data_IF_098018238532
#
_entry.id   IF_098018238532
#
_cell.length_a   1.000
_cell.length_b   1.000
_cell.length_c   1.000
_cell.angle_alpha   90.00
_cell.angle_beta   90.00
_cell.angle_gamma   90.00
#
_symmetry.space_group_name_H-M   'P 1'
#
loop_
_entity.id
_entity.type
_entity.pdbx_description
1 polymer ?
2 water ?
#
# COMPACT_ATOMS: atom_id res chain seq x y z
N UNK A 16 -28.89 9.17 -10.06
CA UNK A 16 -28.18 9.52 -8.85
C UNK A 16 -28.12 8.28 -7.98
N UNK A 17 -26.93 7.70 -7.87
CA UNK A 17 -26.70 6.48 -7.10
C UNK A 17 -26.44 6.71 -5.61
N UNK A 18 -26.95 5.76 -4.82
CA UNK A 18 -26.83 5.81 -3.37
C UNK A 18 -25.51 5.21 -2.89
N UNK A 19 -25.16 5.50 -1.64
CA UNK A 19 -23.93 4.97 -1.07
C UNK A 19 -23.95 3.45 -1.11
N UNK A 20 -25.14 2.88 -0.93
CA UNK A 20 -25.28 1.43 -0.95
C UNK A 20 -25.01 0.84 -2.33
N UNK A 21 -25.43 1.54 -3.37
CA UNK A 21 -25.20 1.05 -4.74
C UNK A 21 -23.73 1.23 -5.09
N UNK A 22 -23.17 2.36 -4.69
CA UNK A 22 -21.77 2.64 -4.96
C UNK A 22 -20.89 1.60 -4.27
N UNK A 23 -21.24 1.24 -3.04
CA UNK A 23 -20.49 0.26 -2.26
C UNK A 23 -20.51 -1.08 -2.97
N UNK A 24 -21.67 -1.40 -3.55
CA UNK A 24 -21.84 -2.66 -4.28
C UNK A 24 -20.96 -2.66 -5.51
N UNK A 26 -18.26 -1.07 -6.06
CA UNK A 26 -16.86 -1.12 -5.71
C UNK A 26 -16.39 -2.24 -4.83
N UNK A 27 -17.28 -3.17 -4.56
CA UNK A 27 -16.92 -4.26 -3.69
C UNK A 27 -16.43 -3.71 -2.36
N UNK A 28 -17.08 -2.65 -1.88
CA UNK A 28 -16.72 -2.03 -0.61
C UNK A 28 -17.97 -2.06 0.25
N UNK A 29 -17.80 -1.85 1.55
CA UNK A 29 -18.97 -1.85 2.44
C UNK A 29 -19.52 -0.43 2.55
N UNK A 30 -20.79 -0.34 2.95
CA UNK A 30 -21.42 0.96 3.16
C UNK A 30 -20.61 1.71 4.22
N UNK A 31 -20.11 0.98 5.21
CA UNK A 31 -19.31 1.60 6.25
C UNK A 31 -18.06 2.29 5.70
N UNK A 32 -17.38 1.64 4.77
CA UNK A 32 -16.17 2.23 4.19
C UNK A 32 -16.49 3.52 3.43
N UNK A 33 -17.52 3.47 2.60
CA UNK A 33 -17.88 4.66 1.84
C UNK A 33 -18.26 5.80 2.78
N UNK A 34 -19.02 5.48 3.82
CA UNK A 34 -19.43 6.49 4.78
C UNK A 34 -18.21 7.06 5.51
N UNK A 35 -17.20 6.23 5.71
CA UNK A 35 -16.01 6.69 6.38
C UNK A 35 -15.27 7.70 5.51
N UNK A 36 -15.19 7.43 4.22
CA UNK A 36 -14.53 8.34 3.28
C UNK A 36 -15.32 9.63 3.25
N UNK A 37 -16.64 9.51 3.29
CA UNK A 37 -17.50 10.69 3.28
C UNK A 37 -17.12 11.49 4.53
N UNK A 38 -17.04 10.79 5.66
CA UNK A 38 -16.69 11.40 6.94
C UNK A 38 -15.35 12.12 6.85
N UNK A 39 -14.40 11.55 6.10
CA UNK A 39 -13.08 12.17 5.94
C UNK A 39 -13.10 13.44 5.08
N UNK A 40 -14.25 13.74 4.48
CA UNK A 40 -14.34 14.94 3.67
C UNK A 40 -13.91 14.75 2.23
N UNK A 41 -13.89 13.50 1.79
CA UNK A 41 -13.48 13.20 0.43
C UNK A 41 -14.57 13.40 -0.60
N UNK A 42 -15.83 13.49 -0.17
CA UNK A 42 -16.92 13.67 -1.13
C UNK A 42 -17.69 14.99 -0.98
N UNK A 43 -17.00 16.14 -1.11
CA UNK A 43 -17.69 17.42 -0.97
C UNK A 43 -18.64 17.68 -2.13
N UNK A 44 -18.57 16.85 -3.16
CA UNK A 44 -19.40 17.02 -4.35
C UNK A 44 -20.73 16.25 -4.33
N UNK A 45 -21.00 15.55 -3.24
CA UNK A 45 -22.25 14.81 -3.15
C UNK A 45 -23.39 15.80 -3.08
N UNK A 46 -24.56 15.35 -3.52
CA UNK A 46 -25.74 16.18 -3.47
C UNK A 46 -26.80 15.33 -2.78
N UNK A 47 -27.99 15.87 -2.57
CA UNK A 47 -29.06 15.11 -1.95
C UNK A 47 -30.18 14.93 -2.94
N UNK A 48 -30.83 13.76 -2.90
CA UNK A 48 -31.95 13.56 -3.80
C UNK A 48 -33.17 14.08 -3.08
N UNK A 49 -34.36 13.86 -3.64
CA UNK A 49 -35.58 14.34 -3.03
C UNK A 49 -35.79 13.79 -1.63
N UNK A 50 -35.24 12.62 -1.34
CA UNK A 50 -35.39 12.02 -0.02
C UNK A 50 -34.32 12.50 0.98
N UNK A 51 -33.41 13.35 0.51
CA UNK A 51 -32.36 13.86 1.38
C UNK A 51 -31.18 12.92 1.48
N UNK A 52 -31.23 11.83 0.72
CA UNK A 52 -30.15 10.86 0.71
C UNK A 52 -28.92 11.44 -0.03
N UNK A 53 -27.73 11.17 0.48
CA UNK A 53 -26.51 11.71 -0.14
C UNK A 53 -26.17 10.81 -1.33
N UNK A 54 -26.31 11.37 -2.53
CA UNK A 54 -26.13 10.61 -3.78
C UNK A 54 -24.99 11.01 -4.72
N UNK A 55 -24.65 10.09 -5.62
CA UNK A 55 -23.58 10.28 -6.60
C UNK A 55 -24.14 10.39 -8.01
N UNK A 56 -23.87 11.49 -8.70
CA UNK A 56 -24.32 11.60 -10.07
C UNK A 56 -23.15 11.05 -10.92
N UNK A 57 -23.31 11.00 -12.24
CA UNK A 57 -22.24 10.45 -13.08
C UNK A 57 -20.87 11.03 -12.77
N UNK A 58 -20.79 12.34 -12.65
CA UNK A 58 -19.54 13.02 -12.37
C UNK A 58 -18.97 12.60 -11.01
N UNK A 59 -19.86 12.47 -10.02
CA UNK A 59 -19.48 12.08 -8.67
C UNK A 59 -18.79 10.71 -8.68
N UNK A 60 -19.33 9.79 -9.47
CA UNK A 60 -18.78 8.46 -9.56
C UNK A 60 -17.38 8.49 -10.15
N UNK A 61 -17.17 9.37 -11.13
CA UNK A 61 -15.86 9.48 -11.76
C UNK A 61 -14.86 9.99 -10.72
N UNK A 62 -15.30 10.94 -9.90
CA UNK A 62 -14.44 11.46 -8.85
C UNK A 62 -14.16 10.33 -7.85
N UNK A 63 -15.17 9.48 -7.62
CA UNK A 63 -15.00 8.37 -6.70
C UNK A 63 -13.93 7.39 -7.20
N UNK A 64 -13.99 7.07 -8.48
CA UNK A 64 -13.03 6.18 -9.11
C UNK A 64 -11.60 6.67 -8.87
N UNK A 66 -10.59 8.85 -6.58
CA UNK A 66 -10.30 8.90 -5.17
C UNK A 66 -9.79 7.55 -4.70
N UNK A 67 -10.47 6.50 -5.10
CA UNK A 67 -10.05 5.16 -4.72
C UNK A 67 -8.71 4.83 -5.37
N UNK A 68 -8.55 5.25 -6.62
CA UNK A 68 -7.31 5.01 -7.34
C UNK A 68 -6.13 5.62 -6.58
N UNK A 69 -6.26 6.90 -6.25
CA UNK A 69 -5.20 7.59 -5.54
C UNK A 69 -5.00 6.99 -4.16
N UNK A 70 -6.08 6.62 -3.51
CA UNK A 70 -5.97 6.04 -2.18
C UNK A 70 -5.23 4.70 -2.28
N UNK A 71 -5.60 3.91 -3.28
CA UNK A 71 -5.01 2.60 -3.47
C UNK A 71 -3.59 2.64 -4.04
N UNK A 72 -3.10 3.84 -4.35
CA UNK A 72 -1.75 3.97 -4.86
C UNK A 72 -0.91 4.78 -3.88
N UNK A 73 -1.36 4.81 -2.63
CA UNK A 73 -0.61 5.49 -1.58
C UNK A 73 -0.65 6.98 -1.37
N UNK A 75 -1.73 10.39 0.27
CA UNK A 75 -2.30 10.74 1.58
C UNK A 75 -3.67 11.39 1.38
N UNK A 76 -4.60 11.07 2.26
CA UNK A 76 -5.97 11.60 2.20
C UNK A 76 -5.97 13.11 1.98
N UNK A 77 -5.25 13.83 2.82
CA UNK A 77 -5.19 15.28 2.72
C UNK A 77 -4.85 15.72 1.30
N UNK A 78 -3.95 14.99 0.65
CA UNK A 78 -3.53 15.31 -0.71
C UNK A 78 -4.68 15.02 -1.70
N UNK A 79 -5.41 13.94 -1.46
CA UNK A 79 -6.52 13.62 -2.33
C UNK A 79 -7.58 14.72 -2.22
N UNK A 80 -7.89 15.11 -0.99
CA UNK A 80 -8.88 16.17 -0.75
C UNK A 80 -8.47 17.44 -1.48
N UNK A 81 -7.17 17.74 -1.45
CA UNK A 81 -6.62 18.91 -2.12
C UNK A 81 -6.90 18.79 -3.62
N UNK A 82 -6.72 17.58 -4.15
CA UNK A 82 -6.97 17.31 -5.57
C UNK A 82 -8.46 17.53 -5.88
N UNK A 83 -9.32 17.04 -5.00
CA UNK A 83 -10.75 17.19 -5.20
C UNK A 83 -11.13 18.67 -5.16
N UNK A 84 -10.54 19.42 -4.23
CA UNK A 84 -10.83 20.85 -4.13
C UNK A 84 -10.47 21.55 -5.43
N UNK A 85 -9.28 21.29 -5.95
CA UNK A 85 -8.87 21.92 -7.20
C UNK A 85 -9.80 21.58 -8.35
N UNK A 86 -10.24 20.33 -8.42
CA UNK A 86 -11.13 19.90 -9.48
C UNK A 86 -12.42 20.70 -9.54
N UNK A 88 -12.73 23.71 -8.33
CA UNK A 88 -12.41 25.12 -8.47
C UNK A 88 -12.43 25.50 -9.94
N UNK A 89 -12.21 24.52 -10.80
CA UNK A 89 -12.24 24.79 -12.23
C UNK A 89 -10.90 24.68 -12.92
N UNK A 90 -10.88 24.99 -14.22
CA UNK A 90 -9.66 24.89 -15.01
C UNK A 90 -8.56 25.83 -14.53
N UNK A 91 -8.85 26.60 -13.50
CA UNK A 91 -7.86 27.54 -12.96
C UNK A 91 -6.77 26.75 -12.24
N UNK A 92 -7.06 25.48 -11.98
CA UNK A 92 -6.13 24.61 -11.28
C UNK A 92 -5.67 23.46 -12.17
N UNK A 93 -6.05 23.51 -13.44
CA UNK A 93 -5.68 22.46 -14.38
C UNK A 93 -4.19 22.13 -14.34
N UNK A 94 -3.33 23.13 -14.20
CA UNK A 94 -1.88 22.90 -14.15
C UNK A 94 -1.48 22.21 -12.85
N UNK A 95 -2.13 22.60 -11.75
CA UNK A 95 -1.85 22.00 -10.45
C UNK A 95 -2.21 20.51 -10.48
N UNK A 96 -3.35 20.22 -11.07
CA UNK A 96 -3.84 18.85 -11.14
C UNK A 96 -2.97 17.99 -12.06
N UNK A 97 -2.65 18.50 -13.25
CA UNK A 97 -1.80 17.77 -14.20
C UNK A 97 -0.50 17.39 -13.50
N UNK A 98 0.11 18.38 -12.84
CA UNK A 98 1.34 18.19 -12.09
C UNK A 98 1.18 17.03 -11.10
N UNK A 99 0.07 17.06 -10.36
CA UNK A 99 -0.24 16.04 -9.37
C UNK A 99 -0.34 14.65 -9.98
N UNK A 101 0.88 13.66 -12.91
CA UNK A 101 2.16 13.26 -13.46
C UNK A 101 3.03 12.75 -12.33
N UNK A 102 2.93 13.41 -11.18
CA UNK A 102 3.72 12.98 -10.02
C UNK A 102 3.25 11.61 -9.53
N UNK A 103 1.95 11.37 -9.59
CA UNK A 103 1.43 10.08 -9.15
C UNK A 103 1.78 8.97 -10.15
N UNK A 104 1.84 9.32 -11.43
CA UNK A 104 2.21 8.32 -12.45
C UNK A 104 3.65 7.91 -12.12
N UNK A 105 4.49 8.92 -11.89
CA UNK A 105 5.88 8.62 -11.55
C UNK A 105 5.91 7.74 -10.29
N UNK A 106 5.11 8.08 -9.29
CA UNK A 106 5.05 7.30 -8.05
C UNK A 106 4.55 5.88 -8.29
N UNK A 107 3.57 5.73 -9.16
CA UNK A 107 3.03 4.42 -9.39
C UNK A 107 3.99 3.53 -10.19
N UNK A 108 4.73 4.14 -11.12
CA UNK A 108 5.69 3.38 -11.88
C UNK A 108 6.76 2.85 -10.89
N UNK A 109 7.12 3.67 -9.91
CA UNK A 109 8.09 3.24 -8.90
C UNK A 109 7.51 2.09 -8.04
N UNK A 110 6.23 2.18 -7.71
CA UNK A 110 5.56 1.14 -6.93
C UNK A 110 5.67 -0.18 -7.67
N UNK A 111 5.32 -0.16 -8.96
CA UNK A 111 5.37 -1.35 -9.80
C UNK A 111 6.80 -1.89 -9.79
N UNK A 112 7.76 -1.01 -10.04
CA UNK A 112 9.15 -1.42 -10.07
C UNK A 112 9.55 -2.10 -8.75
N UNK A 113 9.18 -1.47 -7.64
CA UNK A 113 9.54 -2.00 -6.33
C UNK A 113 8.77 -3.28 -6.02
N UNK A 114 7.53 -3.35 -6.46
CA UNK A 114 6.74 -4.55 -6.19
C UNK A 114 7.30 -5.71 -7.01
N UNK A 115 7.79 -5.44 -8.21
CA UNK A 115 8.39 -6.51 -9.03
C UNK A 115 9.65 -7.04 -8.33
N UNK A 116 10.42 -6.12 -7.74
CA UNK A 116 11.63 -6.49 -7.03
C UNK A 116 11.27 -7.42 -5.85
N UNK A 117 10.18 -7.10 -5.18
CA UNK A 117 9.74 -7.91 -4.06
C UNK A 117 9.20 -9.24 -4.54
N UNK A 118 8.54 -9.25 -5.69
CA UNK A 118 8.00 -10.49 -6.23
C UNK A 118 9.15 -11.45 -6.49
N UNK A 119 10.26 -10.92 -7.01
CA UNK A 119 11.43 -11.75 -7.30
C UNK A 119 11.99 -12.38 -6.05
N UNK A 120 12.06 -11.62 -4.96
CA UNK A 120 12.58 -12.15 -3.70
C UNK A 120 11.68 -13.29 -3.23
N UNK A 121 10.37 -13.07 -3.31
CA UNK A 121 9.40 -14.07 -2.90
C UNK A 121 9.57 -15.33 -3.72
N UNK A 122 9.67 -15.17 -5.03
CA UNK A 122 9.81 -16.31 -5.92
C UNK A 122 11.11 -17.04 -5.69
N UNK A 123 12.18 -16.32 -5.40
CA UNK A 123 13.46 -16.97 -5.15
C UNK A 123 13.33 -17.82 -3.88
N UNK A 124 12.65 -17.27 -2.88
CA UNK A 124 12.45 -17.98 -1.63
C UNK A 124 11.67 -19.27 -1.92
N UNK A 125 10.73 -19.20 -2.85
CA UNK A 125 9.93 -20.37 -3.23
C UNK A 125 10.83 -21.42 -3.88
N UNK A 126 11.78 -20.97 -4.68
CA UNK A 126 12.70 -21.88 -5.35
C UNK A 126 13.55 -22.56 -4.26
N UNK A 127 14.04 -21.75 -3.33
CA UNK A 127 14.88 -22.24 -2.23
C UNK A 127 14.18 -23.35 -1.48
N UNK A 128 12.90 -23.18 -1.20
CA UNK A 128 12.13 -24.20 -0.49
C UNK A 128 11.96 -25.45 -1.35
N UNK B 16 28.91 -7.98 13.16
CA UNK B 16 27.54 -7.63 13.42
C UNK B 16 27.35 -6.14 13.15
N UNK B 17 26.08 -5.76 13.11
CA UNK B 17 25.68 -4.40 12.84
C UNK B 17 24.63 -3.98 13.85
N UNK B 18 24.70 -2.72 14.27
CA UNK B 18 23.75 -2.19 15.24
C UNK B 18 22.39 -1.86 14.63
N UNK B 19 21.35 -1.82 15.46
CA UNK B 19 20.00 -1.50 15.01
C UNK B 19 20.05 -0.18 14.23
N UNK B 20 20.90 0.74 14.70
CA UNK B 20 21.05 2.04 14.08
C UNK B 20 21.68 2.00 12.70
N UNK B 21 22.71 1.18 12.52
CA UNK B 21 23.37 1.08 11.22
C UNK B 21 22.45 0.39 10.22
N UNK B 22 21.74 -0.62 10.70
CA UNK B 22 20.83 -1.36 9.84
C UNK B 22 19.72 -0.44 9.36
N UNK B 23 19.27 0.48 10.22
CA UNK B 23 18.23 1.42 9.86
C UNK B 23 18.71 2.28 8.71
N UNK B 24 19.96 2.72 8.80
CA UNK B 24 20.53 3.53 7.75
C UNK B 24 20.65 2.73 6.45
N UNK B 26 18.95 0.15 5.58
CA UNK B 26 17.61 -0.17 5.08
C UNK B 26 16.73 1.04 4.91
N UNK B 27 17.33 2.22 4.97
CA UNK B 27 16.58 3.47 4.83
C UNK B 27 15.33 3.44 5.70
N UNK B 28 15.52 2.96 6.93
CA UNK B 28 14.45 2.88 7.91
C UNK B 28 14.79 3.84 9.04
N UNK B 29 13.78 4.30 9.77
CA UNK B 29 14.01 5.18 10.90
C UNK B 29 14.26 4.27 12.07
N UNK B 30 14.95 4.77 13.09
CA UNK B 30 15.25 3.99 14.28
C UNK B 30 13.96 3.47 14.91
N UNK B 31 12.93 4.31 14.92
CA UNK B 31 11.65 3.95 15.50
C UNK B 31 10.90 2.89 14.70
N UNK B 32 11.06 2.92 13.37
CA UNK B 32 10.38 1.96 12.50
C UNK B 32 10.88 0.55 12.82
N UNK B 33 12.19 0.40 12.94
CA UNK B 33 12.78 -0.89 13.24
C UNK B 33 12.38 -1.37 14.63
N UNK B 34 12.23 -0.43 15.55
CA UNK B 34 11.86 -0.80 16.91
C UNK B 34 10.42 -1.31 16.96
N UNK B 35 9.60 -0.82 16.04
CA UNK B 35 8.22 -1.24 15.97
C UNK B 35 8.21 -2.73 15.63
N UNK B 36 9.00 -3.09 14.63
CA UNK B 36 9.09 -4.48 14.20
C UNK B 36 9.63 -5.32 15.36
N UNK B 37 10.49 -4.70 16.17
CA UNK B 37 11.06 -5.38 17.32
C UNK B 37 9.96 -5.68 18.32
N UNK B 38 9.17 -4.65 18.66
CA UNK B 38 8.08 -4.82 19.60
C UNK B 38 7.07 -5.84 19.08
N UNK B 39 6.86 -5.84 17.77
CA UNK B 39 5.92 -6.79 17.17
C UNK B 39 6.52 -8.20 17.23
N UNK B 40 7.71 -8.30 17.80
CA UNK B 40 8.38 -9.58 17.94
C UNK B 40 8.78 -10.23 16.64
N UNK B 41 9.39 -9.48 15.74
CA UNK B 41 9.80 -10.00 14.44
C UNK B 41 11.29 -10.34 14.38
N UNK B 42 12.03 -10.01 15.42
CA UNK B 42 13.46 -10.28 15.45
C UNK B 42 13.87 -11.23 16.58
N UNK B 43 13.27 -12.42 16.65
CA UNK B 43 13.64 -13.34 17.72
C UNK B 43 15.05 -13.90 17.50
N UNK B 44 15.56 -13.68 16.30
CA UNK B 44 16.88 -14.16 15.90
C UNK B 44 18.04 -13.21 16.14
N UNK B 45 17.78 -12.10 16.83
CA UNK B 45 18.83 -11.14 17.09
C UNK B 45 19.83 -11.64 18.13
N UNK B 46 21.11 -11.45 17.83
CA UNK B 46 22.19 -11.88 18.71
C UNK B 46 22.61 -10.79 19.70
N UNK B 47 23.67 -11.10 20.45
CA UNK B 47 24.22 -10.21 21.47
C UNK B 47 25.69 -9.94 21.18
N UNK B 48 26.15 -8.73 21.46
CA UNK B 48 27.55 -8.42 21.25
C UNK B 48 28.23 -8.53 22.61
N UNK B 49 29.55 -8.30 22.65
CA UNK B 49 30.29 -8.41 23.89
C UNK B 49 29.70 -7.56 25.00
N UNK B 50 29.03 -6.47 24.64
CA UNK B 50 28.41 -5.58 25.62
C UNK B 50 27.08 -6.12 26.14
N UNK B 51 26.32 -6.74 25.27
CA UNK B 51 25.04 -7.28 25.67
C UNK B 51 23.92 -6.64 24.86
N UNK B 52 24.30 -5.83 23.88
CA UNK B 52 23.31 -5.16 23.03
C UNK B 52 22.81 -6.15 22.00
N UNK B 53 21.63 -5.89 21.44
CA UNK B 53 21.08 -6.79 20.43
C UNK B 53 21.46 -6.24 19.06
N UNK B 54 22.14 -7.08 18.29
CA UNK B 54 22.64 -6.68 16.98
C UNK B 54 22.26 -7.64 15.86
N UNK B 55 22.53 -7.21 14.64
CA UNK B 55 22.24 -8.00 13.44
C UNK B 55 23.48 -8.63 12.82
N UNK B 56 23.47 -9.96 12.68
CA UNK B 56 24.56 -10.63 11.99
C UNK B 56 24.04 -10.77 10.56
N UNK B 57 24.84 -11.36 9.68
CA UNK B 57 24.44 -11.52 8.29
C UNK B 57 23.11 -12.24 8.10
N UNK B 58 22.85 -13.26 8.89
CA UNK B 58 21.59 -13.99 8.76
C UNK B 58 20.41 -13.14 9.24
N UNK B 59 20.64 -12.35 10.29
CA UNK B 59 19.58 -11.51 10.83
C UNK B 59 19.13 -10.52 9.77
N UNK B 60 20.07 -10.02 8.98
CA UNK B 60 19.76 -9.05 7.94
C UNK B 60 18.94 -9.69 6.80
N UNK B 61 19.28 -10.94 6.44
CA UNK B 61 18.55 -11.63 5.39
C UNK B 61 17.09 -11.75 5.82
N UNK B 62 16.88 -12.07 7.09
CA UNK B 62 15.52 -12.17 7.63
C UNK B 62 14.84 -10.79 7.59
N UNK B 63 15.60 -9.73 7.88
CA UNK B 63 15.02 -8.39 7.86
C UNK B 63 14.57 -8.00 6.46
N UNK B 64 15.34 -8.37 5.45
CA UNK B 64 14.99 -8.04 4.09
C UNK B 64 13.68 -8.70 3.71
N UNK B 66 11.34 -9.66 5.93
CA UNK B 66 10.32 -9.03 6.74
C UNK B 66 9.84 -7.80 5.99
N UNK B 67 10.79 -6.99 5.53
CA UNK B 67 10.45 -5.78 4.80
C UNK B 67 9.75 -6.06 3.48
N UNK B 68 10.19 -7.11 2.78
CA UNK B 68 9.61 -7.49 1.51
C UNK B 68 8.14 -7.85 1.69
N UNK B 69 7.85 -8.68 2.69
CA UNK B 69 6.49 -9.11 2.98
C UNK B 69 5.62 -7.95 3.48
N UNK B 70 6.22 -7.06 4.26
CA UNK B 70 5.48 -5.93 4.78
C UNK B 70 5.19 -4.92 3.66
N UNK B 71 6.16 -4.71 2.79
CA UNK B 71 5.98 -3.77 1.70
C UNK B 71 5.04 -4.28 0.62
N UNK B 72 4.62 -5.55 0.73
CA UNK B 72 3.71 -6.12 -0.23
C UNK B 72 2.36 -6.38 0.41
N UNK B 73 2.16 -5.79 1.58
CA UNK B 73 0.90 -5.89 2.28
C UNK B 73 0.60 -7.08 3.17
N UNK B 75 -0.09 -9.00 6.38
CA UNK B 75 -0.46 -8.59 7.74
C UNK B 75 0.70 -8.90 8.69
N UNK B 76 0.88 -8.04 9.68
CA UNK B 76 1.95 -8.21 10.65
C UNK B 76 1.91 -9.55 11.37
N UNK B 77 0.71 -10.03 11.67
CA UNK B 77 0.56 -11.30 12.38
C UNK B 77 1.05 -12.48 11.58
N UNK B 78 0.84 -12.44 10.27
CA UNK B 78 1.28 -13.52 9.39
C UNK B 78 2.78 -13.46 9.20
N UNK B 79 3.34 -12.26 9.19
CA UNK B 79 4.78 -12.12 9.04
C UNK B 79 5.45 -12.72 10.26
N UNK B 80 4.86 -12.49 11.43
CA UNK B 80 5.42 -13.02 12.67
C UNK B 80 5.31 -14.54 12.64
N UNK B 81 4.20 -15.02 12.08
CA UNK B 81 3.96 -16.45 11.97
C UNK B 81 5.02 -17.06 11.07
N UNK B 82 5.43 -16.29 10.06
CA UNK B 82 6.45 -16.74 9.12
C UNK B 82 7.78 -16.86 9.85
N UNK B 83 8.05 -15.88 10.69
CA UNK B 83 9.29 -15.83 11.46
C UNK B 83 9.35 -16.96 12.48
N UNK B 84 8.24 -17.16 13.20
CA UNK B 84 8.18 -18.21 14.20
C UNK B 84 8.39 -19.57 13.54
N UNK B 85 7.77 -19.77 12.38
CA UNK B 85 7.93 -21.03 11.66
C UNK B 85 9.37 -21.22 11.22
N UNK B 86 9.99 -20.14 10.73
CA UNK B 86 11.38 -20.21 10.29
C UNK B 86 12.26 -20.60 11.46
N UNK B 88 11.28 -22.48 14.09
CA UNK B 88 10.99 -23.87 14.45
C UNK B 88 11.79 -24.89 13.65
N UNK B 89 12.40 -24.46 12.55
CA UNK B 89 13.19 -25.39 11.75
C UNK B 89 12.49 -25.95 10.53
N UNK B 90 13.18 -26.83 9.82
CA UNK B 90 12.63 -27.42 8.59
C UNK B 90 11.40 -28.29 8.80
N UNK B 91 10.84 -28.28 10.00
CA UNK B 91 9.64 -29.06 10.25
C UNK B 91 8.42 -28.26 9.79
N UNK B 92 8.64 -27.01 9.40
CA UNK B 92 7.59 -26.14 8.93
C UNK B 92 7.81 -25.72 7.48
N UNK B 93 8.72 -26.41 6.80
CA UNK B 93 9.05 -26.11 5.41
C UNK B 93 7.83 -26.04 4.51
N UNK B 94 6.88 -26.96 4.69
CA UNK B 94 5.67 -26.96 3.87
C UNK B 94 4.79 -25.76 4.20
N UNK B 95 4.73 -25.41 5.48
CA UNK B 95 3.92 -24.27 5.91
C UNK B 95 4.46 -23.01 5.26
N UNK B 96 5.75 -22.78 5.46
CA UNK B 96 6.41 -21.61 4.91
C UNK B 96 6.32 -21.57 3.39
N UNK B 97 6.50 -22.72 2.75
CA UNK B 97 6.42 -22.79 1.29
C UNK B 97 5.04 -22.35 0.86
N UNK B 98 4.03 -22.82 1.58
CA UNK B 98 2.66 -22.46 1.29
C UNK B 98 2.42 -20.96 1.44
N UNK B 99 2.89 -20.38 2.54
CA UNK B 99 2.72 -18.96 2.82
C UNK B 99 3.31 -18.10 1.70
N UNK B 101 3.88 -19.02 -1.41
CA UNK B 101 3.12 -19.24 -2.64
C UNK B 101 1.86 -18.38 -2.63
N UNK B 102 1.21 -18.26 -1.48
CA UNK B 102 0.02 -17.43 -1.42
C UNK B 102 0.41 -15.97 -1.61
N UNK B 103 1.50 -15.55 -0.97
CA UNK B 103 1.94 -14.17 -1.10
C UNK B 103 2.28 -13.86 -2.56
N UNK B 104 2.94 -14.79 -3.23
CA UNK B 104 3.28 -14.59 -4.62
C UNK B 104 1.98 -14.30 -5.38
N UNK B 105 0.98 -15.15 -5.16
CA UNK B 105 -0.31 -14.97 -5.81
C UNK B 105 -0.83 -13.55 -5.48
N UNK B 106 -0.75 -13.17 -4.21
CA UNK B 106 -1.21 -11.84 -3.81
C UNK B 106 -0.41 -10.72 -4.47
N UNK B 107 0.90 -10.89 -4.58
CA UNK B 107 1.70 -9.86 -5.19
C UNK B 107 1.40 -9.76 -6.69
N UNK B 108 1.15 -10.88 -7.34
CA UNK B 108 0.81 -10.83 -8.76
C UNK B 108 -0.46 -9.99 -8.94
N UNK B 109 -1.45 -10.23 -8.07
CA UNK B 109 -2.70 -9.48 -8.15
C UNK B 109 -2.44 -8.00 -7.90
N UNK B 110 -1.58 -7.73 -6.91
CA UNK B 110 -1.21 -6.37 -6.57
C UNK B 110 -0.63 -5.63 -7.76
N UNK B 111 0.24 -6.28 -8.51
CA UNK B 111 0.85 -5.65 -9.68
C UNK B 111 -0.25 -5.36 -10.71
N UNK B 112 -1.12 -6.33 -10.94
CA UNK B 112 -2.17 -6.11 -11.91
C UNK B 112 -3.09 -4.97 -11.48
N UNK B 113 -3.46 -4.96 -10.20
CA UNK B 113 -4.31 -3.89 -9.68
C UNK B 113 -3.63 -2.54 -9.83
N UNK B 114 -2.31 -2.51 -9.64
CA UNK B 114 -1.54 -1.27 -9.73
C UNK B 114 -1.44 -0.82 -11.19
N UNK B 115 -1.28 -1.79 -12.09
CA UNK B 115 -1.24 -1.44 -13.50
C UNK B 115 -2.59 -0.81 -13.88
N UNK B 116 -3.66 -1.37 -13.33
CA UNK B 116 -5.00 -0.86 -13.63
C UNK B 116 -5.14 0.58 -13.13
N UNK B 117 -4.59 0.85 -11.96
CA UNK B 117 -4.64 2.19 -11.40
C UNK B 117 -3.78 3.14 -12.24
N UNK B 118 -2.64 2.64 -12.70
CA UNK B 118 -1.73 3.44 -13.52
C UNK B 118 -2.49 3.90 -14.79
N UNK B 119 -3.33 3.02 -15.32
CA UNK B 119 -4.12 3.34 -16.51
C UNK B 119 -5.10 4.49 -16.24
N UNK B 120 -5.71 4.47 -15.06
CA UNK B 120 -6.65 5.51 -14.71
C UNK B 120 -5.95 6.86 -14.56
N UNK B 121 -4.79 6.88 -13.90
CA UNK B 121 -4.03 8.12 -13.74
C UNK B 121 -3.62 8.67 -15.10
N UNK B 122 -3.19 7.79 -15.99
CA UNK B 122 -2.75 8.19 -17.32
C UNK B 122 -3.90 8.76 -18.15
N UNK B 123 -5.08 8.17 -18.04
CA UNK B 123 -6.23 8.66 -18.76
C UNK B 123 -6.54 10.09 -18.28
N UNK B 124 -6.43 10.31 -16.97
CA UNK B 124 -6.69 11.64 -16.41
C UNK B 124 -5.68 12.61 -16.97
N UNK B 125 -4.45 12.15 -17.15
CA UNK B 125 -3.40 12.98 -17.70
C UNK B 125 -3.74 13.38 -19.12
N UNK B 126 -4.13 12.41 -19.92
CA UNK B 126 -4.51 12.66 -21.31
C UNK B 126 -5.63 13.71 -21.34
N UNK B 127 -6.62 13.52 -20.48
CA UNK B 127 -7.76 14.42 -20.37
C UNK B 127 -7.32 15.85 -20.06
N UNK B 128 -6.52 16.01 -19.00
CA UNK B 128 -6.04 17.34 -18.61
C UNK B 128 -5.28 18.05 -19.71
N UNK B 129 -4.67 17.29 -20.59
CA UNK B 129 -3.93 17.92 -21.68
C UNK B 129 -4.93 18.36 -22.74
N UNK B 130 -6.12 18.77 -22.29
CA UNK B 130 -7.18 19.25 -23.17
C UNK B 130 -6.60 20.32 -24.06
N UNK B 131 -6.56 21.53 -23.52
CA UNK B 131 -6.01 22.71 -24.19
C UNK B 131 -5.86 22.57 -25.71
#
# INVERSE_FOLDING_TARGET
>A
XSLALYLGNKRXNDXYYTIGQVAKXQHLTISQIRYYDKQGLFPFLQRNEKGDRIFNEEALKYLEXILCLKNTGXPIQKIKQFIDWSXEGDSTILHRLKLXKQQEANVLQLIQDTEKNLKKIQQKIAKYEDEISSANATTKEGHHHHHH
>B
XSLALYLGNKRXNDXYYTIGQVAKXQHLTISQIRYYDKQGLFPFLQRNEKGDRIFNEEALKYLEXILCLKNTGXPIQKIKQFIDWSXEGDSTILHRLKLXKQQEANVLQLIQDTEKNLKKIQQKIAKYEDEISSANATTKEGHHHHHH
#
